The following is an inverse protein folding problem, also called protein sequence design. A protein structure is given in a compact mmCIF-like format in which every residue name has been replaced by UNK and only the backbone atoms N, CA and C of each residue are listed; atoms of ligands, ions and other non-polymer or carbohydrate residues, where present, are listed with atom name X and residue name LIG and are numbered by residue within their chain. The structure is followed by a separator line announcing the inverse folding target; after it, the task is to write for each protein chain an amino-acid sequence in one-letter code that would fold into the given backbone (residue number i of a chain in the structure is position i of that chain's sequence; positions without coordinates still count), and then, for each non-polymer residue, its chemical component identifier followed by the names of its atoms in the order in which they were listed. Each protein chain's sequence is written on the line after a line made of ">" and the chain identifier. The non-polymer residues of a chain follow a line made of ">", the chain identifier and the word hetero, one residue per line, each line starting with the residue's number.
data_IF_570568007453
#
_entry.id   IF_570568007453
#
_cell.length_a   1.000
_cell.length_b   1.000
_cell.length_c   1.000
_cell.angle_alpha   90.00
_cell.angle_beta   90.00
_cell.angle_gamma   90.00
#
_symmetry.space_group_name_H-M   'P 1'
#
loop_
_entity.id
_entity.type
_entity.pdbx_description
1 polymer ?
#
# COMPACT_ATOMS: atom_id res chain seq x y z
N UNK A 1 24.93 6.60 28.01
CA UNK A 1 25.63 7.87 27.91
C UNK A 1 24.56 9.15 27.28
N UNK A 2 24.47 9.93 27.51
CA UNK A 2 23.87 11.35 26.94
C UNK A 2 23.89 11.19 25.25
N UNK A 3 22.75 11.56 24.70
CA UNK A 3 23.12 11.89 23.44
C UNK A 3 24.36 13.30 23.47
N UNK A 4 25.10 13.20 21.71
CA UNK A 4 25.54 14.79 21.77
C UNK A 4 24.75 15.89 21.58
N UNK A 5 25.25 17.15 22.80
CA UNK A 5 24.21 17.95 22.50
C UNK A 5 23.83 18.30 21.10
N UNK A 6 22.25 18.34 21.10
CA UNK A 6 21.78 18.63 19.67
C UNK A 6 22.39 20.30 19.53
N UNK A 7 22.40 21.17 17.94
CA UNK A 7 22.80 22.15 17.91
C UNK A 7 21.78 23.00 18.24
N UNK A 8 21.41 23.83 19.46
CA UNK A 8 20.44 24.70 19.37
C UNK A 8 19.60 25.70 18.44
N UNK A 9 20.53 25.66 17.13
CA UNK A 9 20.00 26.92 16.11
C UNK A 9 19.07 25.19 15.28
N UNK A 10 19.94 23.94 15.41
CA UNK A 10 18.79 22.84 14.78
C UNK A 10 17.32 22.74 15.78
N UNK A 11 17.73 22.79 16.80
CA UNK A 11 16.11 22.79 17.92
C UNK A 11 15.73 23.86 17.73
N UNK A 12 15.92 25.37 17.43
CA UNK A 12 15.01 26.19 17.30
C UNK A 12 14.45 26.02 15.28
N UNK A 13 15.19 26.11 14.98
CA UNK A 13 14.63 25.77 13.45
C UNK A 13 13.68 24.81 13.53
N UNK A 14 13.71 23.42 14.13
CA UNK A 14 12.82 22.60 13.92
C UNK A 14 11.40 22.92 14.92
N UNK A 15 11.20 23.87 15.82
CA UNK A 15 10.72 24.52 16.64
C UNK A 15 9.81 24.95 15.84
N UNK A 16 10.19 26.28 15.13
CA UNK A 16 9.81 27.23 14.28
C UNK A 16 9.43 26.60 12.97
N UNK A 17 9.66 25.50 12.54
CA UNK A 17 8.75 25.18 11.63
C UNK A 17 7.60 24.87 11.33
N UNK A 18 6.47 25.54 10.65
CA UNK A 18 5.10 25.30 10.75
C UNK A 18 4.60 23.91 10.51
N UNK A 19 3.82 23.40 11.29
CA UNK A 19 3.01 21.96 11.33
C UNK A 19 1.81 21.61 10.66
N UNK A 20 1.53 22.49 9.22
CA UNK A 20 0.33 22.47 8.53
C UNK A 20 -0.57 21.74 8.42
N UNK A 21 -0.17 20.29 8.82
CA UNK A 21 -0.46 19.58 7.99
C UNK A 21 -1.18 18.56 9.49
N UNK A 22 -1.02 19.28 10.91
CA UNK A 22 -1.60 18.72 12.10
C UNK A 22 -3.52 18.04 11.73
N UNK A 23 -3.72 17.24 12.67
CA UNK A 23 -4.84 17.24 12.83
C UNK A 23 -5.08 17.90 14.30
N UNK A 24 -6.57 17.97 14.76
CA UNK A 24 -6.74 18.09 15.56
C UNK A 24 -6.02 17.03 16.81
N UNK A 25 -5.96 17.97 17.96
CA UNK A 25 -5.25 17.35 19.25
C UNK A 25 -6.84 16.72 20.25
N UNK A 26 -7.74 17.33 20.18
CA UNK A 26 -8.77 16.75 21.00
C UNK A 26 -9.88 16.63 20.08
N UNK A 27 -10.98 15.62 20.73
CA UNK A 27 -12.05 15.18 20.15
C UNK A 27 -13.28 16.07 20.10
N UNK A 28 -13.26 17.05 20.89
CA UNK A 28 -13.86 18.73 20.73
C UNK A 28 -13.51 19.52 19.85
N UNK A 29 -12.33 19.77 19.28
CA UNK A 29 -11.81 20.48 18.08
C UNK A 29 -12.53 19.46 16.80
N UNK A 30 -11.98 18.52 17.03
CA UNK A 30 -13.00 17.26 15.67
C UNK A 30 -14.53 17.73 15.86
N UNK A 31 -15.65 18.03 16.73
CA UNK A 31 -16.52 17.93 16.74
C UNK A 31 -16.75 19.34 16.34
N UNK A 32 -16.13 21.01 15.93
CA UNK A 32 -16.36 21.95 16.04
C UNK A 32 -15.62 21.87 14.40
N UNK A 33 -14.99 20.91 13.73
CA UNK A 33 -15.44 20.74 12.09
C UNK A 33 -16.07 20.50 11.82
N UNK A 34 -17.34 20.14 11.95
CA UNK A 34 -19.04 19.83 11.72
C UNK A 34 -19.38 19.52 10.88
N UNK A 35 -18.66 19.60 9.37
CA UNK A 35 -19.10 19.40 8.28
C UNK A 35 -18.71 17.62 7.58
N UNK A 36 -17.94 16.93 9.20
CA UNK A 36 -17.26 15.41 8.80
C UNK A 36 -18.29 14.66 8.32
N UNK A 37 -18.76 14.16 7.44
CA UNK A 37 -19.44 12.78 6.94
C UNK A 37 -19.20 11.61 7.64
N UNK A 38 -20.18 10.76 6.73
CA UNK A 38 -20.06 9.62 8.14
C UNK A 38 -18.67 8.90 8.74
N UNK A 39 -17.72 8.88 7.91
CA UNK A 39 -16.25 8.62 7.77
C UNK A 39 -15.45 9.28 8.78
N UNK A 40 -16.42 10.74 9.16
CA UNK A 40 -15.83 11.82 10.56
C UNK A 40 -16.13 11.20 11.80
N UNK A 41 -17.77 10.72 11.68
CA UNK A 41 -18.30 10.55 13.03
C UNK A 41 -18.11 9.16 13.26
N UNK A 42 -17.45 8.26 12.27
CA UNK A 42 -16.79 7.29 12.49
C UNK A 42 -15.54 6.88 13.48
N UNK A 43 -14.42 7.55 12.77
CA UNK A 43 -13.33 7.93 13.07
C UNK A 43 -13.39 8.59 14.76
N UNK A 44 -14.48 9.83 14.88
CA UNK A 44 -14.52 10.00 16.35
C UNK A 44 -15.07 9.10 17.44
N UNK A 45 -16.01 7.89 16.94
CA UNK A 45 -16.48 7.16 17.88
C UNK A 45 -15.42 5.64 18.20
N UNK A 46 -14.89 5.20 17.33
CA UNK A 46 -14.14 4.51 17.76
C UNK A 46 -12.53 5.18 18.67
N UNK A 47 -12.13 6.52 18.43
CA UNK A 47 -11.17 7.03 19.49
C UNK A 47 -12.04 7.06 20.82
N UNK A 48 -13.54 7.50 21.24
CA UNK A 48 -13.50 7.64 22.02
C UNK A 48 -14.20 6.59 22.76
N UNK A 49 -14.30 4.80 21.86
CA UNK A 49 -14.30 3.36 22.78
C UNK A 49 -12.50 3.56 23.32
N UNK A 50 -11.82 3.70 22.04
CA UNK A 50 -10.42 3.38 22.31
C UNK A 50 -9.69 4.53 23.88
N UNK A 51 -10.18 5.47 24.04
CA UNK A 51 -9.79 5.91 25.22
C UNK A 51 -10.84 5.67 26.58
N UNK A 52 -12.17 4.84 26.54
CA UNK A 52 -12.73 4.40 27.77
C UNK A 52 -11.86 3.35 27.86
N UNK A 53 -11.43 2.47 26.99
CA UNK A 53 -10.94 1.45 27.28
C UNK A 53 -9.51 1.53 27.85
N UNK A 54 -8.73 2.34 27.24
CA UNK A 54 -7.40 2.95 28.17
C UNK A 54 -7.18 3.63 29.74
N UNK A 55 -8.66 4.11 29.70
CA UNK A 55 -9.14 4.15 30.83
C UNK A 55 -9.55 2.97 31.74
N UNK A 56 -9.69 1.51 31.28
CA UNK A 56 -10.02 0.67 32.06
C UNK A 56 -11.42 0.48 32.34
N UNK A 57 -12.52 1.03 31.36
CA UNK A 57 -13.74 1.56 31.59
C UNK A 57 -14.59 0.90 30.22
N UNK A 58 -15.72 0.78 30.17
CA UNK A 58 -15.97 0.15 29.26
C UNK A 58 -16.82 1.46 28.33
N UNK A 59 -16.88 1.28 27.08
CA UNK A 59 -17.68 2.41 26.30
C UNK A 59 -19.08 2.97 26.48
N UNK A 60 -19.36 4.22 26.52
CA UNK A 60 -21.09 4.01 26.86
C UNK A 60 -21.47 3.86 25.43
N UNK A 61 -23.23 3.71 26.31
CA UNK A 61 -23.86 3.42 25.47
C UNK A 61 -24.04 4.23 24.09
N UNK A 62 -23.81 5.43 24.25
CA UNK A 62 -24.04 6.49 23.05
C UNK A 62 -23.00 6.32 22.06
N UNK A 63 -21.70 6.01 22.23
CA UNK A 63 -20.48 5.78 21.60
C UNK A 63 -21.12 4.58 20.75
N UNK A 64 -21.23 3.52 21.38
CA UNK A 64 -21.98 1.63 20.68
C UNK A 64 -22.82 2.78 19.48
N UNK A 65 -24.22 2.96 19.80
CA UNK A 65 -24.98 3.75 19.25
C UNK A 65 -24.77 4.47 17.82
N UNK A 66 -24.13 5.64 18.06
CA UNK A 66 -23.09 6.74 17.31
C UNK A 66 -22.35 5.69 16.13
N UNK A 67 -21.84 4.37 17.16
CA UNK A 67 -20.70 3.85 15.73
C UNK A 67 -21.48 3.22 15.12
N UNK A 68 -22.56 2.45 15.28
CA UNK A 68 -23.65 1.32 14.21
C UNK A 68 -24.10 2.40 13.37
N UNK A 69 -24.77 3.68 13.89
CA UNK A 69 -25.46 4.53 13.09
C UNK A 69 -24.61 5.35 11.79
N UNK A 70 -23.38 5.35 12.15
CA UNK A 70 -21.94 5.52 11.48
C UNK A 70 -21.91 5.41 10.38
N UNK A 71 -21.24 3.94 10.79
CA UNK A 71 -21.00 2.65 9.40
C UNK A 71 -22.56 2.19 8.52
N UNK A 72 -23.50 2.31 9.48
CA UNK A 72 -24.59 2.86 8.84
C UNK A 72 -24.65 3.26 7.59
N UNK A 73 -24.53 4.87 7.74
CA UNK A 73 -24.14 6.13 7.23
C UNK A 73 -23.30 5.37 5.33
N UNK A 74 -22.03 5.27 6.79
CA UNK A 74 -20.74 4.98 5.51
C UNK A 74 -21.42 3.82 4.30
N UNK A 75 -21.72 2.55 4.66
CA UNK A 75 -22.51 1.54 3.78
C UNK A 75 -23.29 2.06 2.97
N UNK A 76 -24.28 2.80 3.06
CA UNK A 76 -25.44 3.56 2.28
C UNK A 76 -24.78 4.59 1.04
N UNK A 77 -23.61 5.15 1.97
CA UNK A 77 -22.53 6.64 0.91
C UNK A 77 -22.05 5.29 -0.12
N UNK A 78 -21.00 3.95 0.35
CA UNK A 78 -20.44 3.57 -0.65
C UNK A 78 -21.32 2.76 -1.47
N UNK A 79 -22.68 2.40 -1.49
CA UNK A 79 -23.68 1.94 -2.02
C UNK A 79 -24.37 2.48 -3.24
N UNK A 80 -23.98 3.95 -3.22
CA UNK A 80 -24.66 4.88 -4.15
C UNK A 80 -23.94 4.17 -5.66
N UNK A 81 -25.21 4.28 -6.26
CA UNK A 81 -24.47 4.46 -7.85
C UNK A 81 -23.58 5.20 -8.81
N UNK A 82 -23.87 6.54 -8.05
CA UNK A 82 -22.93 7.87 -8.33
C UNK A 82 -22.54 8.04 -6.55
N UNK A 83 -20.99 8.30 -7.75
CA UNK A 83 -19.94 8.66 -6.17
C UNK A 83 -19.70 7.48 -5.13
N UNK A 84 -20.89 6.30 -5.19
CA UNK A 84 -20.35 5.29 -4.11
C UNK A 84 -18.66 4.64 -4.58
N UNK A 85 -18.25 3.84 -3.55
CA UNK A 85 -17.02 2.75 -3.71
C UNK A 85 -17.43 1.65 -4.36
N UNK A 86 -16.63 1.68 -5.73
CA UNK A 86 -16.46 0.50 -6.55
C UNK A 86 -16.31 -0.43 -6.09
N UNK A 87 -15.17 -0.95 -5.29
CA UNK A 87 -14.35 -1.91 -5.08
C UNK A 87 -15.55 -2.09 -3.63
N UNK A 88 -15.79 -1.48 -2.95
CA UNK A 88 -17.10 -2.05 -1.87
C UNK A 88 -18.39 -2.56 -3.08
N UNK A 89 -18.74 -1.96 -3.31
CA UNK A 89 -19.84 -2.44 -4.63
C UNK A 89 -19.20 -3.87 -4.87
N UNK A 90 -18.29 -4.33 -5.53
CA UNK A 90 -17.82 -5.27 -6.51
C UNK A 90 -17.90 -6.31 -5.15
N UNK A 91 -17.32 -6.31 -4.27
CA UNK A 91 -17.03 -7.22 -3.03
C UNK A 91 -18.91 -7.60 -2.54
N UNK A 92 -19.46 -6.71 -2.38
CA UNK A 92 -21.00 -7.34 -2.04
C UNK A 92 -21.36 -7.67 -3.36
N UNK A 93 -21.32 -7.35 -4.53
CA UNK A 93 -21.33 -7.76 -5.49
C UNK A 93 -21.36 -9.51 -6.13
N UNK A 94 -19.88 -9.81 -5.57
CA UNK A 94 -19.38 -11.02 -5.51
C UNK A 94 -20.05 -12.15 -4.11
N UNK A 95 -20.54 -11.17 -3.41
CA UNK A 95 -21.09 -11.76 -2.32
C UNK A 95 -22.24 -12.44 -2.37
N UNK A 96 -22.94 -11.56 -2.75
CA UNK A 96 -24.59 -12.09 -2.97
C UNK A 96 -24.93 -12.85 -4.25
N UNK A 97 -24.08 -12.73 -5.39
CA UNK A 97 -24.04 -13.91 -6.45
C UNK A 97 -23.27 -14.53 -6.87
N UNK A 98 -23.30 -16.07 -6.64
CA UNK A 98 -22.74 -16.97 -6.92
C UNK A 98 -22.19 -17.19 -8.24
N UNK A 99 -22.53 -16.55 -9.44
CA UNK A 99 -22.09 -16.80 -10.57
C UNK A 99 -20.44 -15.63 -10.53
N UNK A 100 -20.67 -14.80 -9.70
CA UNK A 100 -19.63 -13.59 -9.36
C UNK A 100 -18.87 -14.19 -8.90
N UNK A 101 -18.75 -14.91 -7.84
CA UNK A 101 -17.96 -15.41 -6.78
C UNK A 101 -17.07 -16.91 -7.83
N UNK A 102 -17.92 -17.14 -8.33
CA UNK A 102 -17.21 -18.28 -9.41
C UNK A 102 -16.06 -17.82 -10.53
N UNK A 103 -16.73 -16.49 -11.18
CA UNK A 103 -15.99 -16.02 -12.11
C UNK A 103 -14.67 -14.96 -11.24
N UNK A 104 -14.88 -14.58 -10.26
CA UNK A 104 -13.66 -14.37 -9.50
C UNK A 104 -13.06 -15.10 -8.63
N UNK A 105 -13.08 -15.92 -8.04
CA UNK A 105 -11.96 -17.10 -8.29
C UNK A 105 -11.42 -17.93 -9.08
N UNK A 106 -12.37 -18.30 -10.75
CA UNK A 106 -11.26 -18.50 -11.99
C UNK A 106 -10.48 -17.60 -12.27
N UNK A 107 -11.12 -16.13 -12.08
CA UNK A 107 -9.96 -15.13 -12.69
C UNK A 107 -8.53 -14.78 -11.70
N UNK A 108 -8.64 -15.39 -10.61
CA UNK A 108 -7.02 -15.00 -9.78
C UNK A 108 -5.86 -16.15 -10.26
N UNK A 109 -6.21 -17.17 -11.39
CA UNK A 109 -5.17 -18.12 -11.97
C UNK A 109 -5.73 -17.96 -13.34
N UNK A 110 -6.37 -17.24 -14.26
CA UNK A 110 -6.39 -17.24 -15.62
C UNK A 110 -5.12 -16.78 -15.95
N UNK A 111 -4.54 -16.25 -16.22
CA UNK A 111 -3.22 -15.70 -16.62
C UNK A 111 -2.17 -16.41 -16.66
N UNK A 112 -2.25 -17.41 -15.52
CA UNK A 112 -1.59 -18.89 -15.46
C UNK A 112 -1.95 -20.23 -16.17
N UNK A 113 -3.03 -20.56 -15.92
CA UNK A 113 -4.02 -20.85 -17.11
C UNK A 113 -3.73 -21.20 -18.83
N UNK A 114 -4.16 -19.53 -18.54
CA UNK A 114 -3.66 -18.75 -20.51
C UNK A 114 -1.97 -19.20 -20.80
N UNK A 115 -0.93 -19.49 -20.22
CA UNK A 115 -0.19 -19.26 -20.21
C UNK A 115 -0.14 -20.94 -20.32
N UNK A 116 -0.41 -21.39 -19.48
CA UNK A 116 0.05 -23.34 -19.70
C UNK A 116 -1.04 -23.79 -20.96
N UNK A 117 -2.03 -23.45 -21.29
CA UNK A 117 -2.44 -23.61 -22.76
C UNK A 117 -1.99 -23.31 -23.42
N UNK A 118 -1.50 -21.66 -24.03
CA UNK A 118 -0.25 -21.62 -24.63
C UNK A 118 0.69 -22.43 -25.11
N UNK A 119 1.11 -23.03 -24.16
CA UNK A 119 2.45 -23.34 -24.01
C UNK A 119 1.93 -25.11 -24.70
N UNK A 120 1.25 -25.27 -24.09
CA UNK A 120 0.90 -26.75 -24.69
C UNK A 120 0.19 -26.57 -25.91
N UNK A 121 -0.39 -25.83 -26.39
CA UNK A 121 -0.75 -25.88 -27.93
C UNK A 121 0.58 -25.19 -28.95
N UNK A 122 1.49 -24.27 -28.51
CA UNK A 122 2.89 -24.48 -29.43
C UNK A 122 3.61 -25.73 -29.17
N UNK A 123 3.85 -26.45 -28.19
CA UNK A 123 3.99 -28.09 -28.40
C UNK A 123 3.59 -28.92 -29.30
N UNK A 124 1.81 -28.67 -29.90
CA UNK A 124 1.14 -29.33 -31.18
C UNK A 124 1.64 -28.67 -32.17
N UNK A 125 1.34 -27.34 -32.50
CA UNK A 125 1.09 -26.94 -33.35
C UNK A 125 1.97 -25.29 -33.36
N UNK A 126 3.23 -25.69 -33.57
CA UNK A 126 4.43 -24.32 -33.03
C UNK A 126 4.32 -23.44 -34.38
N UNK A 127 4.46 -22.13 -34.37
CA UNK A 127 3.91 -21.24 -35.34
C UNK A 127 5.36 -21.34 -36.89
N UNK A 128 6.28 -21.74 -36.05
CA UNK A 128 7.33 -21.92 -37.21
C UNK A 128 7.12 -23.38 -37.90
N UNK A 129 6.44 -24.40 -37.02
CA UNK A 129 6.30 -25.60 -37.62
C UNK A 129 5.40 -25.27 -39.02
N UNK A 130 4.10 -24.62 -38.29
CA UNK A 130 3.52 -24.18 -39.52
C UNK A 130 3.45 -23.59 -40.53
N UNK A 131 4.18 -22.68 -40.70
CA UNK A 131 5.01 -21.73 -41.58
C UNK A 131 6.08 -22.43 -42.46
N UNK A 132 6.61 -23.51 -42.22
CA UNK A 132 7.20 -24.60 -43.06
C UNK A 132 6.39 -25.72 -43.83
N UNK A 133 5.04 -26.07 -43.15
CA UNK A 133 4.36 -26.90 -43.61
C UNK A 133 3.49 -26.33 -45.20
N UNK A 134 3.94 -27.32 -46.29
CA UNK A 134 3.21 -27.18 -47.51
C UNK A 134 1.80 -26.92 -46.35
N UNK A 135 0.61 -26.06 -47.76
CA UNK A 135 -0.45 -26.21 -47.63
C UNK A 135 -1.46 -27.26 -47.67
N UNK A 136 -2.03 -27.65 -46.79
CA UNK A 136 -2.94 -28.84 -46.53
C UNK A 136 -3.72 -29.12 -45.51
N UNK A 137 -4.70 -29.57 -45.29
CA UNK A 137 -5.60 -29.87 -44.32
C UNK A 137 -5.56 -29.87 -43.03
N UNK A 138 -4.12 -30.53 -42.77
CA UNK A 138 -3.36 -30.58 -41.95
C UNK A 138 -2.75 -29.48 -40.94
N UNK A 139 -2.32 -28.77 -42.25
CA UNK A 139 -1.75 -27.37 -41.78
C UNK A 139 -2.87 -26.11 -41.48
N UNK A 140 -3.85 -26.45 -41.81
CA UNK A 140 -5.11 -25.81 -41.58
C UNK A 140 -5.66 -25.77 -40.30
N UNK A 141 -6.54 -27.37 -40.16
CA UNK A 141 -6.72 -27.69 -38.87
C UNK A 141 -5.50 -27.32 -37.48
N UNK A 142 -4.17 -27.29 -37.78
CA UNK A 142 -3.45 -27.02 -36.56
C UNK A 142 -3.15 -25.79 -36.57
N UNK A 143 -3.50 -24.88 -37.72
CA UNK A 143 -3.56 -23.19 -37.44
C UNK A 143 -4.63 -22.65 -37.34
N UNK A 144 -6.13 -23.52 -37.31
CA UNK A 144 -7.27 -23.08 -36.51
C UNK A 144 -7.19 -23.64 -35.15
N UNK A 145 -6.61 -24.56 -34.47
CA UNK A 145 -5.70 -24.57 -32.89
C UNK A 145 -5.21 -23.44 -32.98
N UNK A 146 -4.07 -22.87 -33.10
CA UNK A 146 -3.62 -22.11 -32.98
C UNK A 146 -4.35 -20.36 -33.16
N UNK A 147 -4.82 -20.32 -33.75
CA UNK A 147 -5.84 -19.20 -33.89
C UNK A 147 -6.58 -18.78 -32.77
N UNK A 148 -6.99 -19.87 -32.37
CA UNK A 148 -8.05 -19.91 -31.55
C UNK A 148 -7.47 -19.50 -30.03
N UNK A 149 -6.12 -20.24 -29.90
CA UNK A 149 -5.57 -19.87 -28.69
C UNK A 149 -4.90 -18.76 -28.69
N UNK A 150 -4.76 -17.89 -30.05
CA UNK A 150 -3.99 -16.52 -30.03
C UNK A 150 -5.29 -15.37 -29.65
N UNK A 151 -6.49 -15.70 -30.16
CA UNK A 151 -7.22 -15.32 -29.52
C UNK A 151 -8.31 -15.23 -28.67
N UNK A 152 -7.92 -16.34 -27.76
CA UNK A 152 -8.27 -16.69 -26.26
C UNK A 152 -9.75 -17.17 -26.85
N UNK A 153 -9.91 -17.94 -28.06
CA UNK A 153 -11.34 -18.16 -27.89
C UNK A 153 -11.07 -19.78 -27.47
N UNK A 154 -11.30 -20.25 -25.74
CA UNK A 154 -11.30 -21.69 -25.43
C UNK A 154 -11.79 -22.49 -25.86
N UNK A 155 -13.36 -22.59 -25.68
CA UNK A 155 -14.22 -23.08 -26.69
C UNK A 155 -13.56 -23.15 -28.14
N UNK A 156 -13.86 -22.43 -28.57
CA UNK A 156 -13.06 -23.33 -30.36
C UNK A 156 -11.43 -23.43 -30.48
N UNK A 157 -10.92 -23.14 -29.35
CA UNK A 157 -10.07 -23.84 -28.97
C UNK A 157 -9.93 -25.81 -29.04
N UNK A 158 -10.99 -25.43 -28.33
CA UNK A 158 -11.53 -27.68 -27.60
C UNK A 158 -12.19 -27.97 -28.76
N UNK A 159 -12.74 -27.37 -29.32
CA UNK A 159 -13.64 -27.88 -30.70
C UNK A 159 -12.44 -28.10 -31.57
N UNK A 160 -11.39 -27.19 -32.08
CA UNK A 160 -10.45 -27.41 -32.80
C UNK A 160 -9.57 -28.88 -32.22
N UNK A 161 -9.17 -28.87 -31.37
CA UNK A 161 -8.40 -29.90 -30.57
C UNK A 161 -9.46 -31.28 -30.55
N UNK A 162 -10.64 -31.10 -30.89
CA UNK A 162 -11.54 -32.51 -30.66
C UNK A 162 -11.79 -32.66 -32.32
N UNK A 163 -11.70 -32.35 -33.33
CA UNK A 163 -11.55 -32.46 -35.10
C UNK A 163 -10.00 -32.46 -34.88
N UNK A 164 -9.31 -32.40 -34.72
CA UNK A 164 -7.66 -32.85 -35.08
C UNK A 164 -7.88 -34.12 -34.24
N UNK A 165 -8.58 -34.41 -33.10
CA UNK A 165 -8.37 -35.79 -33.02
C UNK A 165 -9.22 -37.22 -33.57
N UNK A 166 -10.21 -36.34 -34.26
CA UNK A 166 -11.42 -37.01 -34.97
C UNK A 166 -10.82 -37.40 -36.30
N UNK A 167 -9.47 -36.55 -36.79
CA UNK A 167 -9.26 -37.02 -38.18
C UNK A 167 -8.60 -38.27 -37.76
N UNK A 168 -9.00 -39.75 -38.63
CA UNK A 168 -8.50 -40.59 -38.42
C UNK A 168 -6.93 -41.27 -39.16
N UNK A 169 -6.04 -41.12 -38.35
CA UNK A 169 -4.75 -42.03 -38.39
C UNK A 169 -3.68 -41.90 -39.53
N UNK A 170 -4.01 -41.37 -40.72
CA UNK A 170 -3.15 -41.54 -42.30
C UNK A 170 -2.08 -39.97 -41.91
N UNK A 171 -2.01 -39.23 -40.84
CA UNK A 171 -1.29 -37.92 -40.75
C UNK A 171 -0.44 -37.74 -39.59
N UNK A 172 -1.68 -37.74 -38.39
CA UNK A 172 -1.33 -36.90 -37.10
C UNK A 172 -0.18 -38.17 -36.44
N UNK A 173 0.85 -37.65 -36.24
CA UNK A 173 1.83 -38.61 -35.47
C UNK A 173 1.48 -38.73 -33.98
N UNK A 174 1.58 -40.13 -33.50
CA UNK A 174 1.11 -40.51 -32.33
C UNK A 174 1.22 -39.71 -30.47
N UNK A 175 2.84 -38.15 -31.17
CA UNK A 175 3.02 -37.78 -30.27
C UNK A 175 1.85 -36.86 -29.80
N UNK A 176 1.37 -36.42 -31.16
CA UNK A 176 0.70 -34.90 -31.10
C UNK A 176 -0.87 -35.53 -30.68
N UNK A 177 -1.01 -36.82 -30.79
CA UNK A 177 -2.35 -37.32 -30.53
C UNK A 177 -2.69 -37.25 -28.85
N UNK A 178 -1.35 -38.12 -28.33
CA UNK A 178 -1.47 -37.88 -27.01
C UNK A 178 -1.24 -36.82 -26.30
N UNK A 179 -0.66 -35.19 -26.71
CA UNK A 179 -0.45 -34.43 -26.77
C UNK A 179 -2.01 -33.44 -26.83
N UNK A 180 -2.95 -33.92 -27.85
CA UNK A 180 -4.37 -33.27 -27.55
C UNK A 180 -5.21 -33.80 -26.85
N UNK A 181 -5.05 -35.18 -25.98
CA UNK A 181 -5.85 -36.07 -25.02
C UNK A 181 -5.45 -35.17 -23.87
N UNK A 182 -4.25 -34.94 -23.56
CA UNK A 182 -3.59 -33.80 -22.66
C UNK A 182 -4.39 -32.52 -22.57
N UNK A 183 -4.36 -31.87 -23.52
CA UNK A 183 -4.79 -30.57 -23.64
C UNK A 183 -6.21 -30.98 -23.24
N UNK A 184 -6.83 -31.58 -23.87
CA UNK A 184 -8.43 -31.71 -23.88
C UNK A 184 -8.94 -32.17 -21.95
N UNK A 185 -8.06 -32.92 -21.68
CA UNK A 185 -8.18 -33.23 -20.20
C UNK A 185 -7.19 -32.17 -19.07
N UNK A 186 -6.69 -31.07 -19.41
CA UNK A 186 -6.17 -30.69 -19.09
C UNK A 186 -7.75 -29.34 -17.53
N UNK A 187 -7.55 -29.12 -16.76
CA UNK A 187 -8.15 -28.90 -15.90
C UNK A 187 -8.03 -27.27 -16.38
N UNK A 188 -6.91 -26.83 -16.70
CA UNK A 188 -6.64 -25.30 -17.10
C UNK A 188 -7.66 -24.60 -18.23
N UNK A 189 -7.92 -26.12 -19.22
CA UNK A 189 -8.63 -25.32 -20.67
C UNK A 189 -10.22 -25.28 -20.05
N UNK A 190 -10.66 -26.39 -19.16
CA UNK A 190 -12.09 -26.39 -18.65
C UNK A 190 -12.61 -25.14 -17.49
N UNK A 191 -11.39 -24.32 -17.02
CA UNK A 191 -11.44 -23.31 -16.11
C UNK A 191 -11.39 -22.01 -17.05
N UNK A 192 -10.76 -21.78 -17.98
CA UNK A 192 -10.87 -20.80 -19.10
C UNK A 192 -12.33 -20.90 -19.90
N UNK A 193 -12.72 -21.79 -20.64
CA UNK A 193 -13.80 -22.30 -20.75
C UNK A 193 -14.85 -21.46 -19.77
N UNK A 194 -15.23 -21.76 -18.71
CA UNK A 194 -15.91 -21.83 -17.44
C UNK A 194 -16.06 -20.09 -17.47
N UNK A 195 -15.01 -19.31 -17.48
CA UNK A 195 -14.71 -17.98 -17.80
C UNK A 195 -15.23 -17.39 -18.74
N UNK A 196 -15.17 -17.57 -19.69
CA UNK A 196 -15.89 -17.75 -20.98
C UNK A 196 -17.25 -17.50 -21.24
N UNK A 197 -18.06 -18.80 -20.34
CA UNK A 197 -18.99 -19.06 -20.17
C UNK A 197 -19.79 -17.90 -18.99
N UNK A 198 -18.97 -17.35 -18.37
CA UNK A 198 -19.52 -16.67 -17.15
C UNK A 198 -19.52 -14.89 -17.72
N UNK A 199 -18.81 -14.69 -18.47
CA UNK A 199 -18.40 -13.39 -19.09
C UNK A 199 -19.60 -12.40 -20.02
N UNK A 200 -20.73 -13.02 -20.08
CA UNK A 200 -21.37 -12.63 -21.12
C UNK A 200 -23.05 -12.24 -19.78
N UNK A 201 -22.73 -13.08 -18.40
CA UNK A 201 -23.71 -12.87 -17.44
C UNK A 201 -23.81 -11.28 -16.85
N UNK A 202 -24.79 -10.85 -16.74
CA UNK A 202 -25.22 -8.92 -16.68
C UNK A 202 -24.49 -8.42 -15.02
N UNK A 203 -24.48 -9.84 -13.96
CA UNK A 203 -23.88 -9.40 -12.67
C UNK A 203 -22.42 -9.68 -13.26
N UNK A 204 -21.89 -10.38 -14.05
CA UNK A 204 -20.17 -10.61 -14.24
C UNK A 204 -19.76 -9.46 -14.61
N UNK A 205 -20.79 -9.17 -15.96
CA UNK A 205 -20.18 -7.72 -16.21
C UNK A 205 -20.50 -5.95 -15.53
N UNK A 206 -21.28 -6.24 -14.62
CA UNK A 206 -21.27 -5.15 -13.53
C UNK A 206 -19.84 -5.39 -12.41
N UNK A 207 -19.45 -6.54 -12.26
CA UNK A 207 -18.47 -7.05 -11.13
C UNK A 207 -17.34 -6.18 -11.89
N UNK A 208 -17.19 -6.63 -13.51
CA UNK A 208 -15.86 -5.94 -14.16
C UNK A 208 -15.95 -4.67 -14.49
N UNK A 209 -17.07 -3.78 -14.71
CA UNK A 209 -17.21 -2.88 -14.92
C UNK A 209 -16.77 -1.67 -13.65
N UNK A 210 -17.18 -2.05 -12.63
CA UNK A 210 -16.93 -1.84 -10.77
C UNK A 210 -15.02 -2.00 -10.78
N UNK A 211 -14.72 -3.15 -11.01
CA UNK A 211 -13.16 -3.25 -11.15
C UNK A 211 -12.27 -2.36 -11.70
N UNK A 212 -13.14 -2.06 -13.24
CA UNK A 212 -12.43 -1.06 -13.97
C UNK A 212 -12.68 0.41 -13.38
N UNK A 213 -13.43 0.64 -13.20
CA UNK A 213 -13.75 2.13 -12.39
C UNK A 213 -12.96 2.21 -11.14
N UNK A 214 -12.46 1.34 -10.41
CA UNK A 214 -11.64 1.29 -9.12
C UNK A 214 -10.16 1.97 -9.14
N UNK A 215 -9.63 1.48 -10.64
CA UNK A 215 -8.55 1.42 -10.96
C UNK A 215 -8.05 1.17 -12.20
N UNK A 216 -6.39 1.30 -12.90
CA UNK A 216 -6.44 0.69 -14.19
C UNK A 216 -6.12 -0.78 -13.69
N UNK A 217 -6.26 -1.46 -14.51
CA UNK A 217 -6.22 -3.06 -14.32
C UNK A 217 -4.55 -2.78 -14.16
N UNK A 218 -4.36 -4.52 -13.64
CA UNK A 218 -2.40 -4.47 -13.45
C UNK A 218 -1.90 -4.84 -15.27
N UNK A 219 -0.74 -4.56 -15.12
CA UNK A 219 -0.51 -4.75 -16.32
C UNK A 219 -0.61 -3.91 -17.88
N UNK A 220 -1.61 -2.68 -17.53
CA UNK A 220 -2.86 -1.83 -18.40
C UNK A 220 -1.71 -1.03 -18.62
N UNK A 221 -1.81 -0.50 -19.95
CA UNK A 221 -1.02 1.41 -20.06
C UNK A 221 -0.52 2.28 -19.34
N UNK A 222 -2.27 2.36 -18.74
CA UNK A 222 -2.73 3.06 -17.78
C UNK A 222 -1.77 3.34 -16.10
N UNK A 223 -2.03 1.86 -16.25
CA UNK A 223 -1.29 1.52 -14.83
C UNK A 223 0.01 1.69 -14.61
N UNK A 224 0.82 1.15 -15.81
CA UNK A 224 2.40 2.11 -16.16
C UNK A 224 2.77 3.11 -16.12
N UNK A 225 1.73 4.22 -16.88
CA UNK A 225 1.55 5.59 -16.85
C UNK A 225 1.64 6.02 -15.48
N UNK A 226 0.74 5.68 -14.92
CA UNK A 226 0.49 6.13 -13.32
C UNK A 226 1.12 5.82 -12.67
N UNK A 227 2.31 4.27 -12.77
CA UNK A 227 3.24 4.03 -12.05
C UNK A 227 4.42 5.17 -12.46
N UNK A 228 4.74 5.30 -13.62
CA UNK A 228 5.72 6.13 -13.94
C UNK A 228 5.02 7.57 -13.25
N UNK A 229 4.19 7.92 -13.41
CA UNK A 229 3.95 9.29 -12.74
C UNK A 229 4.37 9.64 -11.54
N UNK A 230 3.85 8.22 -10.46
CA UNK A 230 4.35 8.57 -9.30
C UNK A 230 5.70 8.59 -8.94
N UNK A 231 6.20 7.51 -9.58
CA UNK A 231 8.14 8.02 -9.13
C UNK A 231 8.43 8.79 -9.84
N UNK A 232 7.68 9.34 -10.55
CA UNK A 232 8.68 11.08 -11.27
C UNK A 232 8.00 11.76 -9.95
N UNK A 233 7.08 11.66 -9.38
CA UNK A 233 6.58 12.69 -8.28
C UNK A 233 7.39 12.36 -7.48
N UNK A 234 7.44 10.94 -6.42
CA UNK A 234 8.29 10.51 -5.54
C UNK A 234 9.91 11.27 -5.51
N UNK A 235 10.33 10.82 -6.81
CA UNK A 235 11.87 11.40 -7.41
C UNK A 235 11.40 13.29 -6.72
N UNK A 236 11.11 14.12 -7.18
CA UNK A 236 10.40 14.70 -7.29
C UNK A 236 10.71 15.91 -5.68
N UNK A 237 9.83 15.10 -4.72
CA UNK A 237 9.85 15.28 -3.69
C UNK A 237 10.96 15.16 -2.69
N UNK A 238 11.79 13.98 -3.13
CA UNK A 238 12.96 13.53 -2.69
C UNK A 238 14.03 14.70 -3.25
N UNK A 239 14.15 15.02 -3.90
CA UNK A 239 14.81 16.49 -4.46
C UNK A 239 14.44 17.53 -3.63
N UNK A 240 13.54 17.87 -3.80
CA UNK A 240 13.02 18.82 -2.95
C UNK A 240 13.20 19.04 -1.30
N UNK A 241 13.33 18.01 -0.72
CA UNK A 241 13.34 17.73 0.61
C UNK A 241 15.21 17.54 0.83
N UNK A 242 15.35 16.56 0.09
CA UNK A 242 17.30 16.90 -0.13
C UNK A 242 17.92 18.11 -0.10
N UNK A 243 17.28 19.12 -0.85
CA UNK A 243 17.70 20.76 -0.72
C UNK A 243 17.28 21.21 0.05
N UNK A 244 16.33 21.17 0.63
CA UNK A 244 15.77 21.81 1.90
C UNK A 244 16.69 21.35 3.33
N UNK A 245 17.15 20.01 3.08
CA UNK A 245 18.45 19.48 4.25
C UNK A 245 19.83 20.03 3.87
N UNK A 246 19.87 20.44 2.88
CA UNK A 246 21.42 21.11 2.27
C UNK A 246 21.61 22.30 2.40
N UNK A 247 20.44 23.00 2.54
CA UNK A 247 20.09 24.38 2.99
C UNK A 247 20.35 24.56 4.48
N UNK A 248 19.51 23.64 5.41
CA UNK A 248 19.71 23.65 6.72
C UNK A 248 21.31 23.21 7.13
N UNK A 249 21.86 22.17 6.32
CA UNK A 249 23.32 21.87 6.53
C UNK A 249 24.50 23.37 6.52
N UNK A 250 23.89 24.19 5.22
CA UNK A 250 24.82 24.78 5.22
C UNK A 250 24.32 25.77 6.44
N UNK A 251 23.15 26.40 6.89
CA UNK A 251 23.36 27.59 7.84
C UNK A 251 24.09 27.14 8.93
N UNK A 252 23.93 25.62 9.48
CA UNK A 252 24.42 24.91 10.61
C UNK A 252 25.88 25.03 10.45
N UNK A 253 26.68 25.16 9.18
CA UNK A 253 28.00 25.16 9.28
C UNK A 253 28.45 26.64 9.67
N UNK A 254 27.71 27.54 8.62
CA UNK A 254 27.71 28.80 8.76
C UNK A 254 27.95 29.57 10.12
N UNK A 255 26.66 29.00 11.01
CA UNK A 255 27.08 29.58 12.53
C UNK A 255 27.86 28.83 13.43
N UNK A 256 28.80 27.84 12.67
CA UNK A 256 30.03 27.25 13.64
C UNK A 256 30.99 27.68 13.60
N UNK A 257 31.42 28.59 12.22
CA UNK A 257 32.27 29.24 11.75
C UNK A 257 34.04 29.02 11.88
N UNK A 258 33.90 27.64 11.51
CA UNK A 258 34.97 26.53 11.19
C UNK A 258 34.85 25.33 10.33
N UNK A 259 35.32 24.20 10.36
CA UNK A 259 35.56 23.21 9.78
C UNK A 259 34.22 22.57 9.31
N UNK A 260 33.61 22.75 7.98
CA UNK A 260 32.15 22.22 7.81
C UNK A 260 31.65 20.75 8.91
N UNK A 261 31.55 20.33 9.97
CA UNK A 261 30.97 19.64 10.75
C UNK A 261 29.56 18.92 9.95
N UNK A 262 28.45 19.45 9.67
CA UNK A 262 27.27 19.01 9.01
C UNK A 262 27.83 19.02 7.58
N UNK A 263 26.80 17.78 7.21
CA UNK A 263 26.86 17.17 6.10
C UNK A 263 25.46 16.21 5.39
N UNK A 264 25.00 16.85 4.82
CA UNK A 264 23.82 15.71 4.27
C UNK A 264 24.25 14.45 3.29
N UNK A 265 23.93 13.52 3.68
CA UNK A 265 23.58 12.01 2.79
C UNK A 265 22.44 11.52 2.36
N UNK A 266 22.40 10.69 1.37
CA UNK A 266 20.85 10.51 0.86
C UNK A 266 21.12 8.72 0.60
N UNK A 267 19.70 8.25 0.45
CA UNK A 267 19.63 7.32 0.69
C UNK A 267 20.60 6.09 1.32
N UNK A 268 20.37 6.23 2.70
CA UNK A 268 21.51 5.99 3.38
C UNK A 268 20.59 4.64 4.14
N UNK A 269 21.29 3.43 3.91
CA UNK A 269 21.20 2.10 3.92
C UNK A 269 21.51 1.17 5.34
N UNK A 270 20.92 0.98 6.02
CA UNK A 270 20.87 0.13 7.75
C UNK A 270 21.91 -0.95 6.97
N UNK A 271 23.07 -1.30 7.90
CA UNK A 271 23.63 -2.35 7.62
C UNK A 271 23.27 -3.61 8.34
N UNK A 272 23.33 -4.74 7.91
CA UNK A 272 23.45 -6.10 8.16
C UNK A 272 24.30 -5.92 9.62
N UNK A 273 25.25 -5.28 9.78
CA UNK A 273 26.05 -5.61 10.99
C UNK A 273 25.08 -5.36 12.35
N UNK A 274 24.17 -4.69 12.30
CA UNK A 274 23.85 -4.36 13.84
C UNK A 274 22.76 -5.27 14.31
N UNK A 275 22.61 -5.71 15.37
CA UNK A 275 22.56 -7.23 16.25
C UNK A 275 20.96 -7.20 16.52
N UNK A 276 19.98 -6.95 15.55
CA UNK A 276 19.28 -6.67 15.85
C UNK A 276 17.80 -7.40 14.50
N UNK A 277 16.85 -7.31 14.43
CA UNK A 277 16.05 -8.47 13.63
C UNK A 277 15.65 -7.12 12.39
N UNK A 278 15.96 -7.01 11.31
CA UNK A 278 15.64 -6.55 10.69
C UNK A 278 13.95 -6.67 9.95
N UNK A 279 13.79 -7.65 9.96
CA UNK A 279 11.89 -8.37 9.65
C UNK A 279 11.14 -7.01 9.90
N UNK A 280 10.37 -6.23 8.53
CA UNK A 280 9.56 -5.35 8.51
C UNK A 280 10.11 -3.69 9.14
N UNK A 281 11.37 -3.99 9.33
CA UNK A 281 11.81 -2.84 9.42
C UNK A 281 12.83 -1.99 8.36
N UNK A 282 12.37 -0.32 8.63
CA UNK A 282 12.77 0.88 7.24
C UNK A 282 14.40 0.54 7.25
N UNK A 283 14.68 -0.33 6.06
CA UNK A 283 15.86 -0.63 5.60
C UNK A 283 17.03 0.81 4.78
N UNK A 284 16.39 1.69 4.62
CA UNK A 284 16.83 2.99 3.83
C UNK A 284 16.23 3.92 4.39
N UNK A 285 17.01 5.45 4.41
CA UNK A 285 16.86 6.97 4.73
C UNK A 285 16.43 7.34 3.65
N UNK A 286 15.35 7.96 3.49
CA UNK A 286 15.88 8.98 2.18
C UNK A 286 16.75 10.03 1.91
N UNK A 287 16.98 10.82 2.93
CA UNK A 287 17.91 12.02 3.23
C UNK A 287 18.54 11.89 4.90
N UNK A 288 19.50 12.64 5.67
CA UNK A 288 20.07 12.43 6.67
C UNK A 288 21.36 13.59 6.82
N UNK A 289 20.71 13.86 8.13
CA UNK A 289 21.72 15.16 8.31
C UNK A 289 22.54 14.24 9.00
N UNK A 290 23.94 14.51 9.18
CA UNK A 290 24.95 14.11 10.28
C UNK A 290 25.57 15.38 10.33
N UNK A 291 26.49 15.06 11.68
CA UNK A 291 27.25 15.66 11.84
C UNK A 291 28.89 14.69 12.56
N UNK A 292 30.03 15.52 11.76
CA UNK A 292 31.03 14.83 11.99
C UNK A 292 31.31 15.11 13.56
N UNK A 293 32.15 14.16 14.29
CA UNK A 293 32.94 13.88 15.27
C UNK A 293 33.89 14.56 15.67
N UNK A 294 34.65 15.40 16.45
CA UNK A 294 35.81 16.00 16.53
C UNK A 294 36.56 14.70 17.08
N UNK A 295 37.10 13.75 16.17
CA UNK A 295 38.40 12.79 16.35
C UNK A 295 39.23 13.29 16.21
N UNK A 296 40.45 12.73 16.78
CA UNK A 296 42.13 12.55 15.50
C UNK A 296 41.76 11.04 14.93
N UNK A 297 40.92 10.43 14.79
CA UNK A 297 40.54 9.26 13.55
C UNK A 297 41.18 9.78 12.48
N UNK A 298 41.88 9.23 11.62
CA UNK A 298 42.24 9.36 10.34
C UNK A 298 41.03 9.03 9.23
N UNK A 299 40.14 8.38 9.16
CA UNK A 299 38.49 8.33 8.77
C UNK A 299 37.69 9.12 9.40
N UNK A 300 36.91 10.12 9.07
CA UNK A 300 36.25 10.63 9.66
C UNK A 300 34.56 10.08 10.17
N UNK A 301 34.41 10.09 11.37
CA UNK A 301 32.55 9.38 12.28
C UNK A 301 32.12 10.23 12.39
N UNK A 302 30.70 9.82 12.27
CA UNK A 302 29.53 10.81 12.21
C UNK A 302 28.89 10.42 13.40
N UNK A 303 27.73 11.75 13.35
CA UNK A 303 26.16 11.25 14.48
C UNK A 303 25.60 11.86 13.68
N UNK A 304 24.13 11.17 13.68
CA UNK A 304 23.51 11.17 13.31
C UNK A 304 22.50 12.55 13.99
N UNK A 305 21.82 13.67 13.06
CA UNK A 305 21.33 14.98 13.69
C UNK A 305 19.60 14.66 13.47
N UNK A 306 19.49 14.21 12.26
CA UNK A 306 18.02 14.39 11.68
C UNK A 306 17.91 13.42 10.64
N UNK A 307 16.91 12.66 10.74
CA UNK A 307 16.62 11.57 9.36
C UNK A 307 15.19 12.03 8.96
N UNK A 308 15.43 12.40 7.25
CA UNK A 308 14.12 12.66 6.57
C UNK A 308 13.79 11.44 5.88
N UNK A 309 12.30 11.21 5.85
CA UNK A 309 11.68 10.79 4.73
C UNK A 309 10.49 11.61 3.62
N UNK A 310 10.94 11.71 2.58
CA UNK A 310 10.44 12.22 1.64
C UNK A 310 9.00 11.29 1.07
N UNK A 311 7.80 12.14 1.28
CA UNK A 311 6.33 11.55 0.99
C UNK A 311 5.85 12.27 -0.14
N UNK A 312 5.25 11.84 -1.38
CA UNK A 312 4.58 12.29 -2.42
C UNK A 312 2.93 12.57 -2.28
N UNK A 313 3.00 11.85 -1.30
CA UNK A 313 1.11 12.33 -0.63
C UNK A 313 1.40 12.62 0.69
N UNK A 314 0.40 13.14 1.63
CA UNK A 314 -0.22 13.30 3.14
C UNK A 314 -0.44 11.62 3.48
N UNK A 315 -1.17 10.75 2.27
CA UNK A 315 -1.18 10.06 3.22
C UNK A 315 -0.33 8.54 3.11
N UNK A 316 0.71 8.92 2.42
CA UNK A 316 1.42 7.73 2.48
C UNK A 316 2.25 7.51 3.97
N UNK A 317 2.59 8.62 4.95
CA UNK A 317 3.16 9.01 5.60
C UNK A 317 2.53 7.70 6.90
N UNK A 318 1.47 7.39 7.11
CA UNK A 318 0.24 7.02 8.09
C UNK A 318 0.98 5.27 8.04
N UNK A 319 1.09 4.95 6.37
CA UNK A 319 1.60 3.20 6.36
C UNK A 319 2.89 3.56 6.61
N UNK A 320 3.81 4.04 6.58
CA UNK A 320 5.16 4.00 7.05
C UNK A 320 5.84 4.20 8.38
N UNK A 321 5.37 4.68 9.15
CA UNK A 321 5.44 5.12 10.40
C UNK A 321 5.52 3.59 11.34
N UNK A 322 4.92 2.70 10.81
CA UNK A 322 5.18 1.09 11.83
C UNK A 322 6.39 1.03 11.38
N UNK A 323 6.79 0.95 10.13
CA UNK A 323 8.28 0.59 9.46
C UNK A 323 9.65 1.55 10.02
N UNK A 324 8.94 2.55 9.91
CA UNK A 324 10.32 3.34 10.14
C UNK A 324 10.60 3.41 12.16
N UNK A 325 9.17 2.88 12.50
CA UNK A 325 9.57 3.08 14.46
C UNK A 325 10.40 1.70 14.60
N UNK A 326 10.22 0.03 13.65
CA UNK A 326 10.93 -0.98 13.91
C UNK A 326 12.38 -0.48 13.71
N UNK A 327 12.39 0.40 12.50
CA UNK A 327 13.22 0.68 12.05
C UNK A 327 14.65 1.03 12.99
N UNK A 328 13.82 2.48 13.76
CA UNK A 328 14.49 3.30 14.95
C UNK A 328 15.18 1.96 16.26
N UNK A 329 13.96 1.08 16.18
CA UNK A 329 14.01 0.34 17.54
C UNK A 329 15.63 -0.85 17.08
N UNK A 330 15.50 -0.63 15.90
CA UNK A 330 16.28 -1.91 15.45
C UNK A 330 18.00 -1.14 15.59
N UNK A 331 18.18 0.09 15.42
CA UNK A 331 19.06 0.72 15.36
C UNK A 331 19.34 1.25 16.93
N UNK A 332 18.21 1.46 17.67
CA UNK A 332 18.55 1.38 19.33
C UNK A 332 19.70 0.07 19.85
N UNK A 333 19.76 -0.74 18.80
CA UNK A 333 20.26 -2.59 19.28
C UNK A 333 21.58 -1.92 18.99
N UNK A 334 22.42 -0.68 18.31
CA UNK A 334 23.95 -0.74 18.10
C UNK A 334 24.81 -0.72 19.40
N UNK A 335 25.98 -0.98 19.24
CA UNK A 335 27.06 -1.32 20.04
C UNK A 335 27.43 0.55 20.07
N UNK A 336 27.35 0.96 21.49
CA UNK A 336 28.24 2.20 21.70
C UNK A 336 29.12 2.23 21.19
N UNK A 337 29.92 1.73 21.34
CA UNK A 337 31.57 1.56 21.37
C UNK A 337 32.15 1.06 19.62
N UNK A 338 31.09 0.60 19.25
CA UNK A 338 30.96 0.27 17.54
C UNK A 338 31.08 1.86 16.33
N UNK A 339 31.93 1.03 15.48
CA UNK A 339 31.73 2.16 14.38
C UNK A 339 31.02 1.23 13.32
N UNK A 340 29.44 1.71 12.25
CA UNK A 340 29.34 1.04 11.74
C UNK A 340 29.10 1.47 10.02
N UNK A 341 29.31 0.63 8.62
CA UNK A 341 29.83 1.17 8.10
C UNK A 341 27.84 1.42 7.16
N UNK A 342 27.78 2.47 6.86
CA UNK A 342 26.25 2.55 6.09
C UNK A 342 26.61 2.98 4.70
N UNK A 343 25.86 2.49 3.75
CA UNK A 343 26.20 2.63 2.32
C UNK A 343 24.59 3.93 2.30
N UNK A 344 25.53 4.57 1.64
CA UNK A 344 24.69 6.24 0.71
C UNK A 344 24.93 6.47 -0.82
N UNK A 345 24.32 7.58 -1.26
CA UNK A 345 24.71 7.94 -2.53
C UNK A 345 25.97 8.37 -3.07
N UNK A 346 26.70 9.24 -1.62
CA UNK A 346 27.60 10.33 -1.15
C UNK A 346 28.89 9.37 -0.57
N UNK A 347 28.78 7.54 -0.88
CA UNK A 347 29.93 6.74 -0.04
C UNK A 347 29.69 6.06 1.03
N UNK A 348 30.45 5.86 1.54
CA UNK A 348 30.30 4.65 2.65
C UNK A 348 30.42 5.77 3.82
N UNK A 349 29.39 6.01 4.81
CA UNK A 349 29.63 6.91 5.65
C UNK A 349 30.02 5.86 7.02
N UNK A 350 30.71 6.39 8.00
CA UNK A 350 30.77 5.27 9.25
C UNK A 350 30.49 6.26 10.47
N UNK A 351 29.33 5.31 10.92
CA UNK A 351 28.30 6.25 12.06
C UNK A 351 28.59 5.69 13.18
N UNK A 352 28.44 6.49 14.68
CA UNK A 352 28.69 5.74 15.90
C UNK A 352 27.51 5.16 15.98
N UNK A 353 27.64 3.74 17.00
CA UNK A 353 26.77 3.10 17.58
C UNK A 353 26.51 4.05 18.50
N UNK A 354 27.04 4.52 19.40
CA UNK A 354 26.34 5.42 20.39
C UNK A 354 25.22 6.35 19.75
N UNK A 355 25.70 7.14 18.61
CA UNK A 355 24.52 7.97 18.36
C UNK A 355 23.22 7.29 17.39
N UNK A 356 23.35 5.87 17.27
CA UNK A 356 22.55 5.42 16.72
C UNK A 356 21.52 4.35 17.91
N UNK A 357 22.13 4.36 18.72
CA UNK A 357 21.73 3.83 20.19
C UNK A 357 20.36 4.92 20.75
N UNK A 358 21.08 6.28 20.76
CA UNK A 358 20.38 7.41 21.39
C UNK A 358 19.31 8.25 20.38
N UNK A 359 18.98 7.41 19.54
CA UNK A 359 17.84 7.78 18.39
C UNK A 359 16.47 7.14 19.27
N UNK A 360 15.32 8.53 19.46
CA UNK A 360 14.37 8.40 20.37
C UNK A 360 14.02 7.03 19.42
N UNK A 361 13.10 5.95 19.88
CA UNK A 361 11.93 4.87 18.87
C UNK A 361 10.51 5.63 19.79
N UNK A 362 10.37 6.37 20.55
CA UNK A 362 8.72 6.37 21.01
C UNK A 362 8.49 7.59 20.45
N UNK A 363 7.09 7.78 19.75
CA UNK A 363 6.64 9.32 19.42
C UNK A 363 7.02 10.44 19.98
N UNK A 364 6.85 10.76 21.60
CA UNK A 364 7.09 12.04 21.61
C UNK A 364 8.38 12.90 21.49
N UNK A 365 9.51 12.22 21.50
CA UNK A 365 10.16 12.59 21.43
C UNK A 365 11.01 12.82 19.10
N UNK A 366 10.26 11.93 18.86
CA UNK A 366 10.52 11.74 17.40
C UNK A 366 10.80 13.21 16.72
N UNK A 367 9.81 14.40 16.86
CA UNK A 367 10.02 15.58 16.45
C UNK A 367 11.22 16.16 16.19
N UNK A 368 11.78 16.15 17.17
CA UNK A 368 13.72 16.34 17.07
C UNK A 368 14.32 15.96 16.21
N UNK A 369 13.84 14.35 15.59
CA UNK A 369 14.90 13.31 15.02
C UNK A 369 14.34 12.87 13.85
N UNK A 370 13.19 12.91 13.24
CA UNK A 370 12.86 12.56 12.56
C UNK A 370 11.48 13.30 11.87
N UNK A 371 11.77 13.29 10.60
CA UNK A 371 10.65 14.48 9.73
C UNK A 371 9.90 14.10 8.25
N UNK A 372 8.64 13.50 8.10
CA UNK A 372 8.23 13.57 6.82
C UNK A 372 7.98 14.82 6.45
N UNK A 373 8.74 15.23 5.02
CA UNK A 373 9.00 16.31 4.14
C UNK A 373 8.01 15.47 2.95
N UNK A 374 6.77 16.89 3.01
CA UNK A 374 5.91 16.59 1.88
C UNK A 374 5.39 18.23 1.55
N UNK A 375 5.31 18.07 -0.14
CA UNK A 375 5.24 19.30 -0.65
C UNK A 375 3.92 19.18 -1.71
N UNK A 376 2.95 18.59 -0.39
CA UNK A 376 1.75 18.89 -0.98
C UNK A 376 1.16 19.90 -0.14
N UNK A 377 -0.17 20.30 -0.69
CA UNK A 377 -0.69 21.56 0.03
C UNK A 377 -1.71 20.78 1.16
N UNK A 378 -1.60 21.51 2.41
CA UNK A 378 -2.74 20.92 3.30
C UNK A 378 -4.21 20.88 2.79
N UNK A 379 -4.79 19.96 3.55
CA UNK A 379 -5.92 19.69 3.44
C UNK A 379 -7.29 20.33 4.00
N UNK A 380 -7.78 21.15 3.46
CA UNK A 380 -9.29 21.80 4.19
C UNK A 380 -9.38 21.21 5.03
N UNK A 381 -9.84 19.58 4.97
CA UNK A 381 -10.06 19.34 6.45
C UNK A 381 -10.11 17.93 6.32
N UNK A 382 -9.13 17.44 7.20
CA UNK A 382 -8.28 16.32 7.36
C UNK A 382 -9.34 15.41 7.53
N UNK A 383 -8.42 14.21 6.32
CA UNK A 383 -9.34 13.00 6.76
C UNK A 383 -9.00 11.82 7.65
N UNK A 384 -9.98 12.04 8.80
CA UNK A 384 -9.50 11.01 10.24
C UNK A 384 -9.86 9.73 10.28
N UNK A 385 -11.00 8.98 9.05
CA UNK A 385 -10.50 8.09 9.06
C UNK A 385 -9.85 7.26 8.15
N UNK A 386 -8.76 6.36 7.67
CA UNK A 386 -8.00 6.27 7.14
C UNK A 386 -8.73 5.32 5.83
N UNK A 387 -8.00 5.49 4.69
CA UNK A 387 -9.12 4.33 3.55
C UNK A 387 -8.14 3.30 3.47
N UNK A 388 -7.59 2.42 4.92
CA UNK A 388 -7.78 1.29 4.81
C UNK A 388 -8.94 0.71 5.62
N UNK A 389 -8.83 1.81 6.91
CA UNK A 389 -9.54 1.32 8.27
C UNK A 389 -10.97 1.72 7.63
N UNK A 390 -11.14 2.49 6.57
CA UNK A 390 -12.91 2.68 5.71
C UNK A 390 -12.93 1.20 5.35
N UNK A 391 -11.73 0.83 4.99
CA UNK A 391 -12.20 -0.50 3.89
C UNK A 391 -12.10 -1.91 4.52
N UNK A 392 -11.57 -1.68 5.84
CA UNK A 392 -11.56 -3.00 6.68
C UNK A 392 -13.16 -2.77 7.20
N UNK A 393 -13.50 -1.92 7.72
CA UNK A 393 -14.98 -2.03 8.22
C UNK A 393 -15.92 -2.19 7.40
N UNK A 394 -15.93 -1.73 6.06
CA UNK A 394 -16.86 -1.88 5.18
C UNK A 394 -17.04 -3.15 4.59
N UNK A 395 -15.53 -4.31 4.92
CA UNK A 395 -15.30 -5.06 4.12
C UNK A 395 -15.58 -6.30 5.41
N UNK A 396 -16.24 -5.70 6.58
CA UNK A 396 -16.45 -6.98 7.64
C UNK A 396 -17.93 -7.77 7.24
N UNK A 397 -17.67 -9.08 7.51
CA UNK A 397 -18.22 -9.71 7.39
C UNK A 397 -20.16 -9.19 7.28
N UNK A 398 -20.18 -8.88 8.51
CA UNK A 398 -21.60 -8.15 8.50
C UNK A 398 -21.70 -6.64 8.45
N UNK A 399 -21.00 -5.78 8.07
CA UNK A 399 -21.07 -4.54 7.10
C UNK A 399 -21.34 -5.62 5.63
N UNK A 400 -20.93 -6.24 4.90
CA UNK A 400 -21.54 -7.08 3.92
C UNK A 400 -22.65 -7.76 3.66
N UNK A 401 -22.59 -8.68 4.87
CA UNK A 401 -24.28 -8.83 5.17
C UNK A 401 -25.75 -7.41 4.76
N UNK A 402 -24.97 -6.70 5.56
CA UNK A 402 -25.60 -5.54 5.57
C UNK A 402 -26.27 -4.78 4.20
N UNK A 403 -25.17 -5.02 3.92
CA UNK A 403 -25.00 -4.05 2.07
C UNK A 403 -25.30 -4.83 1.07
N UNK A 404 -25.41 -6.30 1.59
CA UNK A 404 -26.09 -7.53 0.31
C UNK A 404 -27.90 -6.89 0.41
N UNK A 405 -28.13 -7.17 1.57
CA UNK A 405 -29.66 -6.59 1.85
C UNK A 405 -30.24 -5.32 1.25
N UNK A 406 -29.46 -4.01 1.67
CA UNK A 406 -29.83 -3.12 0.91
C UNK A 406 -29.62 -3.07 -1.09
N UNK A 407 -28.53 -3.63 -1.46
CA UNK A 407 -28.82 -3.88 -2.49
C UNK A 407 -30.04 -4.68 -3.01
N UNK A 408 -30.48 -5.73 -2.55
CA UNK A 408 -31.75 -6.26 -2.82
C UNK A 408 -33.21 -4.99 -1.88
N UNK A 409 -32.51 -4.34 -1.90
CA UNK A 409 -33.88 -2.77 -1.70
C UNK A 409 -34.34 -3.09 -0.31
N UNK A 410 -34.38 -3.83 0.55
CA UNK A 410 -34.58 -3.80 1.89
C UNK A 410 -33.81 -2.83 2.60
N UNK A 411 -34.77 -2.71 3.75
CA UNK A 411 -34.45 -1.61 4.72
C UNK A 411 -33.92 -2.80 6.28
N UNK A 412 -31.90 -2.98 5.58
CA UNK A 412 -32.06 -3.39 6.50
C UNK A 412 -31.64 -2.87 8.12
N UNK A 413 -32.21 -3.22 9.31
CA UNK A 413 -31.96 -2.56 10.92
C UNK A 413 -30.46 -2.50 11.08
N UNK A 414 -29.90 -1.08 11.28
CA UNK A 414 -28.61 -0.98 11.76
C UNK A 414 -28.12 -1.56 12.62
N UNK A 415 -28.61 -1.93 13.88
CA UNK A 415 -28.23 -2.92 14.80
C UNK A 415 -27.86 -4.41 14.44
N UNK A 416 -27.89 -5.01 13.27
CA UNK A 416 -27.24 -6.12 12.85
C UNK A 416 -25.55 -5.77 12.54
N UNK A 417 -25.44 -4.29 12.69
CA UNK A 417 -23.87 -4.10 12.94
C UNK A 417 -23.05 -4.18 14.26
N UNK A 418 -23.98 -4.56 14.76
CA UNK A 418 -23.31 -4.97 16.53
C UNK A 418 -21.76 -5.66 16.66
N UNK A 419 -22.25 -6.60 15.38
CA UNK A 419 -20.95 -7.35 15.98
C UNK A 419 -19.72 -7.26 15.33
N UNK A 420 -20.07 -5.85 14.51
CA UNK A 420 -18.55 -5.02 14.05
C UNK A 420 -18.21 -4.35 15.30
N UNK A 421 -18.91 -3.40 16.11
CA UNK A 421 -18.67 -2.78 17.74
C UNK A 421 -17.78 -4.21 17.98
N UNK A 422 -17.92 -4.95 18.61
CA UNK A 422 -18.03 -6.02 19.30
C UNK A 422 -16.63 -6.57 18.45
N UNK A 423 -16.72 -6.91 18.04
CA UNK A 423 -14.69 -7.06 17.15
C UNK A 423 -14.12 -6.63 17.33
N UNK A 424 -14.28 -5.07 17.44
CA UNK A 424 -13.66 -4.08 17.19
C UNK A 424 -13.00 -3.68 18.35
N UNK A 425 -13.56 -4.03 19.50
CA UNK A 425 -13.37 -3.52 20.46
C UNK A 425 -12.32 -4.73 21.53
N UNK A 426 -12.68 -6.07 21.04
CA UNK A 426 -12.34 -7.32 21.43
C UNK A 426 -11.53 -8.53 20.59
N UNK A 427 -11.10 -8.23 19.39
CA UNK A 427 -10.56 -9.14 18.50
C UNK A 427 -9.05 -8.04 17.73
N UNK A 428 -7.63 -8.99 18.29
CA UNK A 428 -6.30 -7.97 17.88
C UNK A 428 -6.40 -7.24 16.35
N UNK A 429 -6.96 -8.33 15.18
CA UNK A 429 -7.12 -7.70 14.08
C UNK A 429 -7.38 -6.59 13.95
N UNK A 430 -8.78 -6.19 14.51
CA UNK A 430 -8.93 -4.22 14.33
C UNK A 430 -8.44 -3.28 15.05
N UNK A 431 -6.83 -3.57 15.97
CA UNK A 431 -5.90 -3.31 16.67
C UNK A 431 -5.70 -1.98 15.78
N UNK A 432 -5.14 -1.68 14.10
CA UNK A 432 -4.94 -0.74 13.78
C UNK A 432 -6.04 0.17 13.09
N UNK A 433 -7.31 0.12 13.61
CA UNK A 433 -8.32 0.48 13.53
C UNK A 433 -8.80 1.53 14.91
N UNK A 434 -8.79 0.50 16.23
CA UNK A 434 -8.88 1.06 16.78
C UNK A 434 -8.07 2.11 17.28
N UNK A 435 -6.43 2.08 17.04
CA UNK A 435 -5.75 3.06 17.11
C UNK A 435 -5.12 3.99 15.99
N UNK A 436 -5.94 4.25 14.81
CA UNK A 436 -5.98 5.02 13.93
C UNK A 436 -5.76 6.24 13.89
N UNK A 437 -6.21 6.88 14.96
CA UNK A 437 -6.42 8.46 15.57
C UNK A 437 -5.16 8.60 15.75
N UNK A 438 -4.34 8.16 16.95
CA UNK A 438 -3.33 8.44 17.73
C UNK A 438 -1.88 8.54 16.77
N UNK A 439 -2.44 7.18 15.99
CA UNK A 439 -1.20 6.91 14.94
C UNK A 439 -1.40 7.94 13.72
N UNK A 440 -2.51 8.37 13.58
CA UNK A 440 -2.52 9.59 12.36
C UNK A 440 -1.82 10.86 12.72
N UNK A 441 -2.37 11.20 13.80
CA UNK A 441 -1.78 12.47 15.21
C UNK A 441 -0.16 12.44 14.97
N UNK A 442 0.33 11.73 15.18
CA UNK A 442 1.44 10.95 15.36
C UNK A 442 2.54 11.64 14.49
N UNK A 443 2.03 10.93 12.94
CA UNK A 443 2.29 11.04 11.71
C UNK A 443 2.25 12.60 11.32
N UNK A 444 1.19 13.26 11.59
CA UNK A 444 1.02 14.64 10.84
C UNK A 444 1.70 15.45 11.59
N UNK A 445 2.09 14.87 13.18
CA UNK A 445 3.06 15.91 14.03
C UNK A 445 4.67 16.31 13.37
N UNK A 446 4.93 14.82 12.57
CA UNK A 446 6.37 14.52 12.13
C UNK A 446 5.96 15.72 10.76
N UNK A 447 5.36 15.52 10.21
CA UNK A 447 5.14 16.00 9.04
C UNK A 447 5.55 17.60 8.87
N UNK A 448 6.78 18.04 7.58
CA UNK A 448 6.73 19.61 7.63
C UNK A 448 6.39 19.50 5.58
N UNK A 449 5.73 20.69 5.52
CA UNK A 449 6.27 21.09 4.07
C UNK A 449 6.97 21.75 3.80
N UNK A 450 7.99 21.27 2.47
CA UNK A 450 9.16 21.77 2.16
C UNK A 450 9.36 23.20 1.92
N UNK A 451 8.78 24.05 1.92
CA UNK A 451 8.63 25.46 1.32
C UNK A 451 8.99 26.10 3.23
N UNK A 452 7.49 25.38 3.80
CA UNK A 452 7.97 25.80 5.58
C UNK A 452 9.77 25.81 6.23
N UNK A 453 10.02 24.21 6.06
CA UNK A 453 11.13 24.09 6.28
C UNK A 453 12.38 25.03 5.72
N UNK A 454 12.53 25.16 4.08
CA UNK A 454 13.36 26.66 3.68
C UNK A 454 12.73 28.03 4.49
N UNK A 455 11.50 28.26 5.33
CA UNK A 455 11.50 29.22 5.43
C UNK A 455 11.79 30.15 6.52
N UNK A 456 12.05 28.60 7.26
CA UNK A 456 12.82 28.52 8.71
C UNK A 456 14.11 28.64 8.96
N UNK A 457 14.91 28.16 7.34
CA UNK A 457 16.27 28.02 7.46
C UNK A 457 17.09 29.49 7.37
#
# INVERSE_FOLDING_TARGET
>A
MPLPPSSALLDDILRAVPRRYRVPETLDEVATMLNGGSSTALAVTVEQARLALAAGTAPEAATKQGFIQALARLIHEAMRTEGGDPAFQAIVLRHGAPQVREFAHLSTTADQDRRQIHAAVNGIAHPAKLQRMAPSQDRDALAALQAAAASASWTALSEAAQRLRAMQEKTVEPAVQRALARLLDDPALARLQRLDALAPDGQVRQYQSLWDRHGPRSGSQTAAAQGCAAQRRGAAVETLATEALAALSQRLNEAEGGPLPYRVVTSMLVPASIPASAERAKSEWDAVLLRQTRTDAATPVWDVCLLLEAKASIDAATADLPRLQRGLRLLAHADDNAVYPFQTRQGVMHLRGASLRALPADPPDLANTVLYCCDAPAETAPRLLSAASRMQLLSAPASVAYACRLADKQQPDPDALESVWGQLLESPQWAPVLHQYPMLRQVRALMVHVDDLLAAI
#
